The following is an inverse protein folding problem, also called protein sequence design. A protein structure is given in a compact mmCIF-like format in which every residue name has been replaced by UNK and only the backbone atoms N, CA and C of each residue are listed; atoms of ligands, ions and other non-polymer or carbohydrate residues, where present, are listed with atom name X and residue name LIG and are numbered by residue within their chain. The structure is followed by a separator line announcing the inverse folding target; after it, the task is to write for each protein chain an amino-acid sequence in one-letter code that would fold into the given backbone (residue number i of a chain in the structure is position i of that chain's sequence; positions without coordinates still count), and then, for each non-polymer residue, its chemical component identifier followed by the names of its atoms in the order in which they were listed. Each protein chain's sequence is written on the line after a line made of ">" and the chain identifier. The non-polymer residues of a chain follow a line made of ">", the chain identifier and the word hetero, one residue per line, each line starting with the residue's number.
data_IF_891531996936
#
_entry.id   IF_891531996936
#
_cell.length_a   1.000
_cell.length_b   1.000
_cell.length_c   1.000
_cell.angle_alpha   90.00
_cell.angle_beta   90.00
_cell.angle_gamma   90.00
#
_symmetry.space_group_name_H-M   'P 1'
#
loop_
_entity.id
_entity.type
_entity.pdbx_description
1 polymer ?
#
# COMPACT_ATOMS: atom_id res chain seq x y z
N UNK A 1 -38.97 12.24 46.79
CA UNK A 1 -38.04 13.28 46.18
C UNK A 1 -36.85 12.95 45.82
N UNK A 2 -35.68 12.93 46.88
CA UNK A 2 -34.49 12.60 46.90
C UNK A 2 -34.23 11.13 45.76
N UNK A 3 -34.66 10.36 46.09
CA UNK A 3 -34.66 8.99 45.36
C UNK A 3 -34.36 9.16 43.83
N UNK A 4 -35.53 10.07 43.10
CA UNK A 4 -35.53 10.42 41.92
C UNK A 4 -34.56 10.94 41.34
N UNK A 5 -34.22 12.30 42.04
CA UNK A 5 -33.19 13.19 41.79
C UNK A 5 -32.14 12.59 41.50
N UNK A 6 -31.53 11.64 42.71
CA UNK A 6 -30.18 11.23 42.63
C UNK A 6 -30.29 9.95 41.29
N UNK A 7 -31.01 9.54 40.92
CA UNK A 7 -30.96 8.51 40.11
C UNK A 7 -31.20 9.25 38.83
N UNK A 8 -31.82 10.47 38.27
CA UNK A 8 -31.75 11.08 37.43
C UNK A 8 -30.37 11.78 37.12
N UNK A 9 -29.05 12.18 37.90
CA UNK A 9 -27.98 12.87 38.10
C UNK A 9 -26.98 11.61 38.28
N UNK A 10 -27.04 10.41 38.27
CA UNK A 10 -26.39 9.50 37.85
C UNK A 10 -26.66 8.79 36.00
N UNK A 11 -27.69 9.17 36.40
CA UNK A 11 -28.41 8.53 34.24
C UNK A 11 -27.85 9.61 33.81
N UNK A 12 -27.21 11.18 33.89
CA UNK A 12 -26.67 12.33 33.42
C UNK A 12 -25.35 12.10 33.51
N UNK A 13 -24.61 11.65 34.45
CA UNK A 13 -23.15 11.44 34.68
C UNK A 13 -22.84 10.38 33.61
N UNK A 14 -23.57 9.16 33.48
CA UNK A 14 -23.22 8.33 32.85
C UNK A 14 -23.50 8.64 31.16
N UNK A 15 -24.71 9.22 31.02
CA UNK A 15 -24.63 10.38 29.44
C UNK A 15 -23.48 10.90 29.03
N UNK A 16 -23.55 11.71 30.27
CA UNK A 16 -22.41 12.53 29.94
C UNK A 16 -20.68 12.79 30.22
N UNK A 17 -20.75 10.95 30.07
CA UNK A 17 -19.52 10.37 30.54
C UNK A 17 -18.72 9.44 28.76
N UNK A 18 -20.00 9.69 27.79
CA UNK A 18 -19.24 9.15 26.69
C UNK A 18 -18.83 8.07 26.35
N UNK A 19 -19.39 7.38 27.24
CA UNK A 19 -18.50 5.66 27.52
C UNK A 19 -19.11 5.10 25.93
N UNK A 20 -18.01 4.08 25.28
CA UNK A 20 -18.45 3.59 24.40
C UNK A 20 -17.98 2.23 24.23
N UNK A 21 -18.72 1.09 23.88
CA UNK A 21 -18.64 -0.43 24.46
C UNK A 21 -18.05 -0.17 22.13
N UNK A 22 -17.42 -1.83 22.04
CA UNK A 22 -16.95 -2.22 21.07
C UNK A 22 -17.71 -3.55 21.01
N UNK A 23 -18.24 -3.36 19.59
CA UNK A 23 -18.69 -4.48 19.01
C UNK A 23 -18.13 -4.83 18.43
N UNK A 24 -17.92 -6.41 18.12
CA UNK A 24 -17.33 -7.33 16.70
C UNK A 24 -18.21 -8.27 16.63
N UNK A 25 -18.04 -7.83 15.27
CA UNK A 25 -19.06 -8.87 14.46
C UNK A 25 -18.22 -9.46 13.04
N UNK A 26 -18.60 -10.87 12.75
CA UNK A 26 -17.85 -11.85 11.54
C UNK A 26 -18.95 -11.73 10.35
N UNK A 27 -18.94 -11.19 9.59
CA UNK A 27 -19.85 -11.15 8.27
C UNK A 27 -19.39 -11.77 7.16
N UNK A 28 -20.24 -13.07 6.92
CA UNK A 28 -19.97 -13.45 5.32
C UNK A 28 -20.28 -12.65 4.67
N UNK A 29 -19.24 -12.26 3.31
CA UNK A 29 -19.48 -11.65 2.45
C UNK A 29 -19.72 -12.36 1.22
N UNK A 30 -20.39 -12.02 0.39
CA UNK A 30 -20.86 -12.14 -1.50
C UNK A 30 -19.97 -11.28 -1.79
N UNK A 31 -19.20 -10.96 -1.68
CA UNK A 31 -17.96 -10.29 -2.65
C UNK A 31 -17.02 -10.18 -2.03
N UNK A 32 -15.54 -10.47 -2.22
CA UNK A 32 -14.69 -10.11 -2.02
C UNK A 32 -13.71 -9.23 -3.14
N UNK A 33 -13.31 -7.74 -1.62
CA UNK A 33 -12.41 -6.83 -2.69
C UNK A 33 -11.03 -7.27 -2.36
N UNK A 34 -10.15 -6.99 -3.19
CA UNK A 34 -8.84 -7.18 -3.92
C UNK A 34 -8.39 -5.63 -3.18
N UNK A 35 -7.67 -6.21 -2.11
CA UNK A 35 -6.34 -5.05 -1.99
C UNK A 35 -5.78 -4.74 -2.47
N UNK A 36 -4.88 -3.39 -2.53
CA UNK A 36 -3.60 -2.99 -3.05
C UNK A 36 -2.87 -4.02 -2.63
N UNK A 37 -1.56 -4.38 -3.34
CA UNK A 37 -0.44 -5.61 -3.10
C UNK A 37 0.77 -4.62 -3.57
N UNK A 38 1.66 -3.82 -2.77
CA UNK A 38 2.53 -3.56 -2.91
C UNK A 38 4.41 -4.54 -2.50
N UNK A 39 4.71 -4.58 -3.37
CA UNK A 39 6.10 -5.07 -3.32
C UNK A 39 7.58 -4.28 -3.50
N UNK A 40 8.02 -4.53 -2.24
CA UNK A 40 9.23 -3.08 -2.02
C UNK A 40 10.39 -4.02 -2.17
N UNK A 41 11.65 -3.19 -3.06
CA UNK A 41 12.78 -3.70 -2.47
C UNK A 41 13.57 -2.27 -2.24
N UNK A 42 14.96 -2.80 -1.65
CA UNK A 42 15.82 -1.48 -1.47
C UNK A 42 16.28 -1.35 -2.81
N UNK A 43 16.41 -0.22 -2.77
CA UNK A 43 17.23 0.65 -4.58
C UNK A 43 18.45 0.18 -4.80
N UNK A 44 19.21 -0.15 -3.86
CA UNK A 44 20.59 -0.65 -4.11
C UNK A 44 20.76 -1.85 -4.78
N UNK A 45 19.94 -2.65 -4.43
CA UNK A 45 19.35 -4.19 -4.80
C UNK A 45 18.91 -4.07 -6.18
N UNK A 46 18.12 -2.63 -6.62
CA UNK A 46 17.48 -2.74 -8.17
C UNK A 46 18.49 -2.10 -9.29
N UNK A 47 19.32 -1.51 -8.40
CA UNK A 47 20.43 -0.77 -9.61
C UNK A 47 21.20 -1.58 -10.54
N UNK A 48 20.73 -1.19 -11.92
CA UNK A 48 20.95 -1.92 -13.02
C UNK A 48 22.53 -2.03 -13.13
N UNK A 49 23.27 -2.79 -13.66
CA UNK A 49 24.69 -3.19 -13.48
C UNK A 49 25.20 -2.00 -13.96
N UNK A 50 24.44 -1.45 -15.67
CA UNK A 50 25.04 -0.30 -15.95
C UNK A 50 25.64 0.47 -15.25
N UNK A 51 24.57 1.00 -14.25
CA UNK A 51 24.34 2.49 -13.28
C UNK A 51 25.56 2.31 -12.34
N UNK A 52 25.82 0.79 -11.89
CA UNK A 52 26.81 0.72 -10.68
C UNK A 52 27.71 0.42 -11.62
N UNK A 53 28.26 0.11 -12.73
CA UNK A 53 29.53 0.36 -13.35
C UNK A 53 30.40 2.03 -13.55
N UNK A 54 29.10 2.86 -13.64
CA UNK A 54 29.30 4.79 -13.47
C UNK A 54 29.84 5.38 -12.43
N UNK A 55 28.84 4.36 -11.33
CA UNK A 55 29.25 5.08 -10.09
C UNK A 55 30.53 4.32 -9.51
N UNK A 56 30.85 3.24 -9.57
CA UNK A 56 32.33 2.86 -9.57
C UNK A 56 33.48 3.83 -10.11
N UNK A 57 33.44 4.19 -11.86
CA UNK A 57 34.12 4.48 -12.16
C UNK A 57 34.52 6.31 -11.65
N UNK A 58 33.34 6.82 -11.23
CA UNK A 58 33.18 7.82 -10.94
C UNK A 58 34.47 7.91 -9.02
N UNK A 59 34.29 6.89 -8.31
CA UNK A 59 34.64 6.52 -7.26
C UNK A 59 36.24 6.01 -7.82
N UNK A 60 36.86 6.51 -8.37
CA UNK A 60 38.22 5.45 -8.77
C UNK A 60 38.25 4.03 -8.86
N UNK A 61 37.27 3.78 -9.31
CA UNK A 61 37.13 1.57 -8.68
C UNK A 61 36.99 1.28 -7.74
N UNK A 62 36.72 2.11 -6.36
CA UNK A 62 36.41 1.56 -5.37
C UNK A 62 34.93 0.94 -5.12
N UNK A 63 35.15 -0.30 -4.56
CA UNK A 63 33.55 -0.96 -4.64
C UNK A 63 33.05 0.02 -3.47
N UNK A 64 31.84 0.67 -3.88
CA UNK A 64 30.80 1.14 -2.72
C UNK A 64 30.21 0.11 -1.81
N UNK A 65 30.07 0.83 -0.75
CA UNK A 65 29.24 -0.65 -0.03
C UNK A 65 27.60 0.17 -0.20
N UNK A 66 26.82 -0.80 0.15
CA UNK A 66 25.05 -0.23 -0.03
C UNK A 66 24.65 0.55 0.43
N UNK A 67 24.94 1.44 1.33
CA UNK A 67 24.58 2.66 2.04
C UNK A 67 25.24 3.93 0.85
N UNK A 68 26.36 4.02 0.72
CA UNK A 68 27.32 4.71 0.12
C UNK A 68 26.48 4.58 -1.68
N UNK A 69 26.26 3.45 -1.68
CA UNK A 69 25.25 3.55 -3.34
C UNK A 69 24.12 4.09 -2.93
N UNK A 70 23.39 3.97 -2.11
CA UNK A 70 22.39 4.34 -1.78
C UNK A 70 22.45 5.84 -1.88
N UNK A 71 23.02 6.98 -1.18
CA UNK A 71 23.15 7.86 -0.57
C UNK A 71 23.48 8.70 -2.84
N UNK A 72 24.28 8.39 -3.16
CA UNK A 72 24.96 8.40 -4.45
C UNK A 72 23.25 8.53 -5.72
N UNK A 73 22.18 7.47 -5.43
CA UNK A 73 21.68 7.24 -5.80
C UNK A 73 20.38 8.43 -5.69
N UNK A 74 20.17 8.73 -4.54
CA UNK A 74 19.44 9.57 -4.04
C UNK A 74 19.62 10.79 -3.99
N UNK A 75 21.06 11.56 -4.62
CA UNK A 75 21.63 12.69 -5.29
C UNK A 75 20.81 12.80 -6.45
N UNK A 76 20.97 12.01 -7.20
CA UNK A 76 20.13 11.99 -8.91
C UNK A 76 18.96 12.39 -8.86
N UNK A 77 18.20 13.60 -9.81
CA UNK A 77 16.97 13.34 -10.07
C UNK A 77 15.90 12.42 -10.23
N UNK A 78 14.51 11.85 -9.77
CA UNK A 78 13.98 11.03 -9.91
C UNK A 78 13.73 10.42 -10.79
N UNK A 79 13.71 10.97 -12.22
CA UNK A 79 13.48 10.53 -13.24
C UNK A 79 14.45 9.56 -13.87
N UNK A 80 15.66 9.95 -13.36
CA UNK A 80 17.30 9.52 -13.58
C UNK A 80 16.60 8.35 -12.92
N UNK A 81 16.70 8.20 -11.70
CA UNK A 81 16.36 7.28 -10.77
C UNK A 81 15.46 6.01 -11.09
N UNK A 82 14.29 6.64 -11.80
CA UNK A 82 13.54 5.50 -12.44
C UNK A 82 14.25 4.76 -13.68
N UNK A 83 15.16 5.60 -14.55
CA UNK A 83 15.52 4.93 -15.44
C UNK A 83 16.94 3.70 -15.16
N UNK A 84 17.45 4.04 -13.78
CA UNK A 84 18.21 3.62 -13.63
C UNK A 84 18.00 2.57 -12.65
N UNK A 85 16.87 2.19 -12.13
CA UNK A 85 16.30 1.02 -11.41
C UNK A 85 15.89 -0.30 -12.58
N UNK A 86 15.85 -1.09 -12.08
CA UNK A 86 15.02 -2.55 -13.08
C UNK A 86 13.75 -2.30 -12.78
N UNK A 87 13.05 -2.38 -14.03
CA UNK A 87 11.61 -2.05 -14.11
C UNK A 87 10.53 -3.37 -14.03
N UNK A 88 9.56 -2.90 -13.88
CA UNK A 88 8.50 -3.84 -13.54
C UNK A 88 8.53 -5.03 -14.13
N UNK A 89 8.53 -5.20 -15.89
CA UNK A 89 9.03 -6.05 -16.65
C UNK A 89 10.09 -6.77 -16.20
N UNK A 90 11.52 -6.12 -15.60
CA UNK A 90 12.88 -6.87 -15.55
C UNK A 90 12.61 -7.75 -14.31
N UNK A 91 11.86 -7.64 -13.30
CA UNK A 91 11.53 -8.20 -12.14
C UNK A 91 10.43 -8.98 -12.19
N UNK A 92 9.43 -9.08 -12.91
CA UNK A 92 8.08 -9.94 -12.82
C UNK A 92 8.02 -10.48 -14.08
N UNK A 93 8.10 -10.34 -15.27
CA UNK A 93 8.45 -10.68 -16.21
C UNK A 93 6.99 -10.76 -17.00
N UNK A 94 6.24 -9.86 -16.42
CA UNK A 94 4.73 -9.51 -16.43
C UNK A 94 3.56 -11.12 -16.04
N UNK A 95 4.21 -11.71 -15.20
CA UNK A 95 4.05 -12.77 -14.51
C UNK A 95 2.65 -12.65 -13.68
N UNK A 96 2.33 -11.37 -13.56
CA UNK A 96 1.61 -11.46 -12.48
C UNK A 96 -0.17 -11.64 -13.15
N UNK A 97 -0.86 -12.37 -12.16
CA UNK A 97 -2.01 -12.70 -12.45
C UNK A 97 -3.33 -12.93 -11.11
N UNK A 98 -4.71 -12.01 -11.31
CA UNK A 98 -5.13 -11.93 -10.22
C UNK A 98 -6.33 -13.29 -10.92
N UNK A 99 -7.54 -13.20 -9.60
CA UNK A 99 -9.19 -13.79 -9.93
C UNK A 99 -9.94 -13.02 -10.43
N UNK A 100 -10.67 -13.56 -11.28
CA UNK A 100 -11.36 -13.01 -12.63
C UNK A 100 -12.34 -11.92 -11.88
N UNK A 101 -11.96 -10.38 -11.91
CA UNK A 101 -13.06 -9.72 -11.18
C UNK A 101 -14.82 -9.37 -12.23
N UNK A 102 -15.53 -8.46 -11.53
CA UNK A 102 -16.64 -8.51 -11.79
C UNK A 102 -17.00 -8.01 -12.85
N UNK A 103 -16.53 -7.13 -12.96
CA UNK A 103 -16.10 -6.12 -14.39
C UNK A 103 -15.75 -7.20 -15.84
N UNK A 104 -14.95 -8.01 -15.53
CA UNK A 104 -14.42 -8.72 -16.48
C UNK A 104 -15.46 -10.05 -16.83
N UNK A 105 -16.75 -10.25 -16.05
CA UNK A 105 -17.53 -11.52 -16.39
C UNK A 105 -17.89 -12.22 -17.55
N UNK A 106 -17.59 -11.80 -18.70
CA UNK A 106 -17.48 -12.07 -20.75
C UNK A 106 -16.31 -12.65 -20.96
N UNK A 107 -14.90 -12.54 -19.90
CA UNK A 107 -14.01 -13.15 -20.38
C UNK A 107 -14.01 -14.96 -19.77
N UNK A 108 -13.66 -15.71 -20.68
CA UNK A 108 -13.25 -17.19 -20.38
C UNK A 108 -12.67 -17.44 -19.43
N UNK A 109 -11.41 -16.47 -19.19
CA UNK A 109 -10.06 -16.86 -17.92
C UNK A 109 -10.77 -16.64 -16.83
N UNK A 110 -10.33 -17.51 -15.60
CA UNK A 110 -10.17 -17.53 -14.36
C UNK A 110 -9.37 -16.42 -13.79
N UNK A 111 -8.28 -16.00 -14.69
CA UNK A 111 -7.08 -15.32 -14.00
C UNK A 111 -7.25 -13.97 -15.19
N UNK A 112 -7.05 -13.06 -14.78
CA UNK A 112 -7.29 -11.64 -15.49
C UNK A 112 -5.36 -11.17 -15.42
N UNK A 113 -4.83 -10.49 -16.44
CA UNK A 113 -3.90 -10.00 -16.15
C UNK A 113 -3.93 -9.00 -15.36
N UNK A 114 -2.59 -9.00 -14.29
CA UNK A 114 -2.66 -7.36 -13.67
C UNK A 114 -2.89 -6.15 -14.14
N UNK A 115 -2.23 -5.81 -15.02
CA UNK A 115 -2.29 -4.68 -15.97
C UNK A 115 -3.21 -4.47 -16.87
N UNK A 116 -3.80 -5.19 -17.13
CA UNK A 116 -5.76 -5.39 -17.66
C UNK A 116 -6.77 -4.88 -16.74
N UNK A 117 -6.51 -5.19 -15.01
CA UNK A 117 -7.20 -4.52 -13.73
C UNK A 117 -6.77 -3.32 -13.46
N UNK A 118 -5.45 -3.17 -13.39
CA UNK A 118 -5.34 -2.05 -13.40
C UNK A 118 -3.83 -1.91 -13.69
N UNK A 119 -3.27 -0.13 -12.98
CA UNK A 119 -2.22 0.04 -14.16
C UNK A 119 -1.18 -0.17 -12.81
N UNK A 120 -0.52 -0.92 -12.95
CA UNK A 120 0.69 -1.24 -12.06
C UNK A 120 2.00 0.45 -11.52
N UNK A 121 1.46 0.63 -10.39
CA UNK A 121 2.58 1.96 -10.10
C UNK A 121 3.63 2.08 -9.20
N UNK A 122 4.67 2.49 -10.12
CA UNK A 122 5.94 2.46 -9.37
C UNK A 122 6.05 3.43 -8.13
N UNK A 123 6.58 3.33 -7.21
CA UNK A 123 6.30 4.49 -6.47
C UNK A 123 8.30 4.19 -5.59
N UNK A 124 8.81 5.21 -5.99
CA UNK A 124 10.49 5.26 -4.96
C UNK A 124 10.20 6.36 -3.96
N UNK A 125 11.21 5.86 -2.50
CA UNK A 125 10.98 6.70 -1.58
C UNK A 125 13.03 6.94 -1.46
N UNK A 126 13.37 6.91 -0.22
CA UNK A 126 14.66 7.27 -0.03
C UNK A 126 15.41 5.75 -0.15
N UNK A 127 14.62 4.68 0.62
CA UNK A 127 15.45 3.59 0.72
C UNK A 127 14.70 2.41 -0.12
N UNK A 128 13.81 2.50 -0.68
CA UNK A 128 12.90 1.38 -1.39
C UNK A 128 12.18 1.92 -2.84
N UNK A 129 12.45 1.27 -3.93
CA UNK A 129 11.23 0.67 -4.68
C UNK A 129 9.96 0.30 -4.69
N UNK A 130 8.83 0.60 -4.98
CA UNK A 130 7.79 -0.51 -4.60
C UNK A 130 6.90 -0.44 -5.60
N UNK A 131 6.19 -1.71 -6.25
CA UNK A 131 5.87 -1.86 -7.60
C UNK A 131 4.00 -2.04 -6.62
N UNK A 132 3.37 -1.36 -6.92
CA UNK A 132 1.94 -1.45 -6.47
C UNK A 132 0.43 -2.03 -7.39
N UNK A 133 0.59 -3.30 -6.84
CA UNK A 133 -0.65 -4.19 -7.60
C UNK A 133 -2.41 -3.65 -7.19
N UNK A 134 -3.20 -3.81 -8.16
CA UNK A 134 -4.38 -3.46 -8.01
C UNK A 134 -4.91 -2.26 -7.19
N UNK A 135 -4.23 -1.03 -6.89
CA UNK A 135 -4.68 0.28 -6.85
C UNK A 135 -5.59 0.67 -7.06
N UNK A 136 -6.92 1.24 -6.92
CA UNK A 136 -7.64 1.91 -7.44
C UNK A 136 -7.52 3.52 -7.03
N UNK A 137 -7.21 3.94 -8.07
CA UNK A 137 -6.94 5.61 -7.66
C UNK A 137 -7.60 6.05 -8.91
N UNK A 138 -7.48 7.90 -9.09
CA UNK A 138 -8.32 8.41 -9.83
C UNK A 138 -9.60 8.23 -10.44
N UNK A 139 -10.35 7.73 -9.54
CA UNK A 139 -11.96 7.46 -9.85
C UNK A 139 -12.19 6.34 -10.94
N UNK A 140 -11.23 5.12 -10.55
CA UNK A 140 -11.73 4.10 -11.49
C UNK A 140 -12.57 3.03 -10.61
N UNK A 141 -13.73 2.50 -11.48
CA UNK A 141 -14.87 2.05 -11.15
C UNK A 141 -14.42 0.65 -10.03
N UNK A 142 -15.07 0.61 -8.94
CA UNK A 142 -15.18 -0.45 -8.10
C UNK A 142 -15.21 -1.71 -8.45
N UNK A 143 -15.93 -2.31 -9.14
CA UNK A 143 -16.32 -3.14 -9.78
C UNK A 143 -15.47 -4.18 -10.30
N UNK A 144 -14.12 -3.28 -11.16
CA UNK A 144 -12.76 -3.77 -11.26
C UNK A 144 -12.23 -4.59 -10.38
N UNK A 145 -12.63 -4.17 -8.80
CA UNK A 145 -11.61 -5.07 -7.87
C UNK A 145 -12.56 -5.78 -7.08
N UNK A 146 -14.17 -6.25 -7.40
CA UNK A 146 -14.58 -6.94 -6.23
C UNK A 146 -14.59 -8.42 -7.16
N UNK A 147 -14.56 -9.75 -6.84
CA UNK A 147 -14.91 -11.21 -7.00
C UNK A 147 -16.24 -11.25 -6.00
N UNK A 148 -16.68 -12.43 -7.01
CA UNK A 148 -17.45 -13.29 -6.07
C UNK A 148 -16.78 -14.15 -5.26
N UNK A 149 -17.35 -14.21 -4.13
CA UNK A 149 -17.31 -14.85 -3.28
C UNK A 149 -17.74 -16.73 -3.40
N UNK A 150 -17.32 -17.44 -4.00
CA UNK A 150 -18.08 -18.52 -4.07
C UNK A 150 -17.44 -19.68 -3.66
N UNK A 151 -17.76 -20.71 -3.25
CA UNK A 151 -16.93 -22.08 -2.76
C UNK A 151 -15.70 -22.00 -2.95
N UNK A 152 -14.77 -21.99 -3.81
CA UNK A 152 -13.58 -21.85 -4.60
C UNK A 152 -12.10 -21.51 -3.57
N UNK A 153 -12.45 -20.29 -2.82
CA UNK A 153 -11.83 -19.47 -1.91
C UNK A 153 -12.18 -20.64 -0.75
N UNK A 154 -12.75 -20.99 -0.43
CA UNK A 154 -13.01 -21.79 1.29
C UNK A 154 -12.32 -22.56 1.26
N UNK A 155 -11.53 -23.49 0.00
CA UNK A 155 -10.63 -24.45 -0.04
C UNK A 155 -8.79 -24.52 -0.30
N UNK A 156 -9.07 -23.32 -0.48
CA UNK A 156 -7.74 -22.81 -0.40
C UNK A 156 -6.94 -23.08 -2.40
N UNK A 157 -7.79 -23.65 -3.14
CA UNK A 157 -7.72 -24.29 -4.33
C UNK A 157 -7.43 -23.02 -5.17
N UNK A 158 -7.15 -21.62 -5.10
CA UNK A 158 -7.51 -20.31 -6.17
C UNK A 158 -6.65 -19.55 -5.07
N UNK A 159 -6.00 -19.32 -6.01
CA UNK A 159 -4.96 -17.96 -5.51
C UNK A 159 -5.76 -16.72 -6.18
N UNK A 160 -5.60 -15.84 -5.15
CA UNK A 160 -6.58 -14.50 -5.38
C UNK A 160 -5.48 -13.52 -6.31
N UNK A 161 -4.43 -13.44 -6.06
CA UNK A 161 -3.37 -13.03 -6.68
C UNK A 161 -1.90 -13.95 -6.19
N UNK A 162 -1.34 -13.74 -7.76
CA UNK A 162 0.12 -14.59 -8.23
C UNK A 162 0.87 -14.19 -8.87
N UNK A 163 2.21 -13.85 -8.83
CA UNK A 163 3.18 -13.28 -9.09
C UNK A 163 4.62 -14.00 -9.14
N UNK A 164 5.38 -13.92 -9.89
CA UNK A 164 6.64 -14.90 -10.27
C UNK A 164 7.55 -13.52 -10.04
N UNK A 165 8.64 -13.93 -9.45
CA UNK A 165 10.03 -13.03 -9.45
C UNK A 165 10.87 -13.50 -10.32
N UNK A 166 11.30 -13.12 -11.26
CA UNK A 166 12.39 -13.56 -11.90
C UNK A 166 14.01 -13.70 -11.44
N UNK A 167 14.04 -12.20 -10.99
CA UNK A 167 15.39 -11.32 -10.78
C UNK A 167 16.01 -12.04 -9.21
N UNK A 168 17.12 -11.99 -9.09
CA UNK A 168 17.94 -12.15 -8.01
C UNK A 168 18.11 -11.24 -7.26
N UNK A 169 17.20 -10.96 -6.02
CA UNK A 169 17.09 -9.58 -4.59
C UNK A 169 17.70 -10.69 -3.16
N UNK A 170 18.20 -9.88 -2.46
CA UNK A 170 18.69 -10.23 -0.79
C UNK A 170 17.29 -10.67 -0.24
N UNK A 171 16.04 -9.35 -0.40
CA UNK A 171 15.19 -9.29 0.04
C UNK A 171 14.04 -8.72 -0.49
N UNK A 172 12.65 -8.79 -0.47
CA UNK A 172 11.88 -8.01 -0.90
C UNK A 172 10.27 -8.28 0.40
N UNK A 173 9.86 -6.96 0.40
CA UNK A 173 8.74 -6.61 1.38
C UNK A 173 7.48 -6.93 0.68
N UNK A 174 6.93 -7.73 1.00
CA UNK A 174 5.29 -7.27 0.70
C UNK A 174 4.20 -6.87 2.05
N UNK A 175 3.64 -5.83 1.15
CA UNK A 175 2.54 -4.95 2.01
C UNK A 175 1.10 -4.64 1.57
N UNK A 176 -0.04 -5.54 2.28
CA UNK A 176 -0.95 -5.47 1.98
C UNK A 176 -1.38 -4.18 2.49
N UNK A 177 -2.46 -3.40 1.27
CA UNK A 177 -3.37 -2.14 1.81
C UNK A 177 -4.43 -2.33 1.68
N UNK A 178 -5.06 -1.10 1.75
CA UNK A 178 -6.20 -1.29 1.34
C UNK A 178 -5.90 -0.06 -0.40
N UNK A 179 -6.91 -0.37 -1.64
CA UNK A 179 -6.54 -0.08 -2.86
C UNK A 179 -7.01 1.23 -3.00
N UNK A 180 -7.27 2.19 -1.91
CA UNK A 180 -8.04 3.72 -1.93
C UNK A 180 -6.53 4.56 -1.75
N UNK A 181 -5.22 3.81 -1.27
CA UNK A 181 -4.00 4.00 -0.83
C UNK A 181 -2.81 4.36 -1.82
N UNK A 182 -1.91 5.16 -1.73
CA UNK A 182 -0.98 5.47 -2.72
C UNK A 182 0.11 4.96 -1.63
N UNK A 183 0.96 4.02 -1.58
CA UNK A 183 2.38 3.85 -0.69
C UNK A 183 3.24 4.82 -1.20
N UNK A 184 3.23 5.70 0.07
CA UNK A 184 4.32 7.00 -0.25
C UNK A 184 5.01 6.51 1.15
N UNK A 185 4.73 6.02 2.21
CA UNK A 185 4.90 5.58 3.62
C UNK A 185 4.85 4.08 3.89
N UNK A 186 5.94 3.59 4.27
CA UNK A 186 6.26 2.01 4.51
C UNK A 186 5.80 1.72 6.38
N UNK A 187 6.57 2.94 6.97
CA UNK A 187 6.55 2.86 8.52
C UNK A 187 5.47 2.67 9.30
N UNK A 188 4.32 2.81 9.01
CA UNK A 188 3.24 2.04 9.40
C UNK A 188 2.38 0.90 9.19
N UNK A 189 2.68 0.09 8.01
CA UNK A 189 2.07 -0.98 7.51
C UNK A 189 3.12 -2.51 8.33
N UNK A 190 1.80 -3.12 7.82
CA UNK A 190 2.77 -4.29 8.47
C UNK A 190 3.08 -4.87 6.98
N UNK A 191 4.29 -5.27 7.34
CA UNK A 191 5.42 -5.89 6.27
C UNK A 191 5.73 -7.23 6.75
N UNK A 192 5.25 -7.97 5.71
CA UNK A 192 5.70 -9.64 5.41
C UNK A 192 7.16 -8.92 4.58
N UNK A 193 8.54 -9.69 5.22
CA UNK A 193 9.97 -9.76 4.69
C UNK A 193 10.07 -11.30 4.03
N UNK A 194 10.13 -10.97 2.69
CA UNK A 194 10.70 -12.27 2.01
C UNK A 194 12.06 -12.07 1.92
N UNK A 195 12.86 -13.71 2.53
CA UNK A 195 14.27 -13.12 2.15
C UNK A 195 13.92 -14.33 0.96
N UNK A 196 15.13 -14.26 -0.21
CA UNK A 196 15.13 -15.16 -1.71
C UNK A 196 15.93 -16.04 -1.38
N UNK A 197 15.04 -17.09 -1.62
CA UNK A 197 15.22 -18.40 -2.06
C UNK A 197 14.99 -19.22 -3.49
N UNK A 198 15.95 -19.69 -3.93
CA UNK A 198 15.63 -20.14 -5.41
C UNK A 198 14.49 -20.92 -5.27
N UNK A 199 13.62 -21.38 -6.03
CA UNK A 199 12.42 -22.55 -5.93
C UNK A 199 11.37 -22.13 -4.97
N UNK A 200 11.69 -21.35 -4.08
CA UNK A 200 10.21 -21.25 -3.12
C UNK A 200 9.07 -20.64 -3.71
N UNK A 201 8.07 -21.14 -3.11
CA UNK A 201 7.02 -20.39 -3.36
C UNK A 201 6.56 -19.72 -2.08
N UNK A 202 5.74 -18.73 -1.90
CA UNK A 202 5.44 -17.83 -0.60
C UNK A 202 3.89 -18.16 -0.56
N UNK A 203 3.31 -18.14 0.72
CA UNK A 203 1.96 -18.14 0.45
C UNK A 203 1.40 -17.19 1.76
N UNK A 204 0.37 -16.22 1.38
CA UNK A 204 0.21 -14.82 2.48
C UNK A 204 -1.32 -15.11 2.71
N UNK A 205 -1.68 -15.23 3.53
CA UNK A 205 -2.97 -14.86 3.75
C UNK A 205 -3.81 -13.49 4.26
N UNK A 206 -4.18 -13.22 4.38
CA UNK A 206 -4.87 -12.04 4.79
C UNK A 206 -6.57 -11.94 5.65
N UNK A 207 -6.70 -10.63 6.56
CA UNK A 207 -8.12 -10.85 6.82
C UNK A 207 -8.24 -9.17 6.82
N UNK A 208 -9.22 -8.83 6.05
CA UNK A 208 -10.34 -7.65 6.14
C UNK A 208 -10.61 -7.35 7.08
N UNK A 209 -10.25 -6.39 8.45
CA UNK A 209 -10.79 -5.85 9.18
C UNK A 209 -11.64 -4.36 8.63
N UNK A 210 -12.91 -4.07 9.31
CA UNK A 210 -13.86 -2.72 8.97
C UNK A 210 -13.74 -2.27 10.46
N UNK A 211 -13.56 -0.81 10.55
CA UNK A 211 -13.25 -0.61 12.05
C UNK A 211 -14.20 1.13 11.95
N UNK A 212 -15.01 1.18 12.78
CA UNK A 212 -16.08 2.09 12.62
C UNK A 212 -16.12 2.66 13.95
N UNK A 213 -15.31 3.84 14.42
CA UNK A 213 -15.40 4.53 15.17
C UNK A 213 -16.69 5.99 15.27
N UNK A 214 -16.75 6.05 16.70
CA UNK A 214 -17.31 7.18 16.64
C UNK A 214 -16.47 8.59 16.47
N UNK A 215 -17.15 9.94 16.25
CA UNK A 215 -16.91 11.60 16.19
C UNK A 215 -16.89 11.84 17.40
N UNK A 216 -15.76 13.03 17.50
CA UNK A 216 -16.21 13.98 18.95
C UNK A 216 -17.73 14.10 19.12
N UNK A 217 -18.34 13.88 20.71
CA UNK A 217 -17.54 14.10 21.93
C UNK A 217 -16.62 12.73 22.36
N UNK A 218 -17.32 11.36 21.33
CA UNK A 218 -16.64 10.41 21.97
C UNK A 218 -15.09 10.07 21.89
N UNK A 219 -14.60 9.68 22.88
CA UNK A 219 -13.32 9.06 23.08
C UNK A 219 -12.08 8.72 21.95
N UNK A 220 -13.16 7.95 20.87
CA UNK A 220 -12.14 7.30 19.82
C UNK A 220 -11.99 8.86 19.10
N UNK A 221 -12.25 10.02 18.82
CA UNK A 221 -12.05 11.34 18.01
C UNK A 221 -12.14 10.67 16.41
N UNK A 222 -12.98 10.29 16.17
CA UNK A 222 -13.08 9.35 14.12
C UNK A 222 -13.16 11.08 13.85
N UNK A 223 -12.31 11.09 12.59
CA UNK A 223 -12.55 12.36 11.60
C UNK A 223 -13.44 11.92 10.56
N UNK A 224 -14.01 12.38 10.17
CA UNK A 224 -14.46 12.44 8.89
C UNK A 224 -13.35 12.69 7.44
N UNK A 225 -12.98 11.93 7.27
CA UNK A 225 -12.02 12.53 6.31
C UNK A 225 -13.15 12.67 4.93
N UNK A 226 -14.15 11.90 4.32
CA UNK A 226 -14.90 12.03 3.53
C UNK A 226 -15.87 13.36 3.74
N UNK A 227 -16.29 13.86 4.48
CA UNK A 227 -16.79 14.85 4.78
C UNK A 227 -15.93 16.22 4.07
N UNK A 228 -14.78 16.12 4.32
CA UNK A 228 -13.83 17.32 4.23
C UNK A 228 -13.07 16.73 2.93
N UNK A 229 -13.51 15.85 1.74
CA UNK A 229 -13.36 15.60 0.78
C UNK A 229 -11.92 15.05 0.67
N UNK A 230 -11.51 14.28 1.46
CA UNK A 230 -10.84 13.34 1.52
C UNK A 230 -10.64 11.94 1.61
N UNK A 231 -10.10 10.93 0.57
CA UNK A 231 -10.71 9.50 0.31
C UNK A 231 -10.70 8.95 1.40
N UNK A 232 -9.41 9.11 1.85
CA UNK A 232 -8.75 8.19 2.85
C UNK A 232 -8.32 9.29 3.94
N UNK A 233 -7.85 8.82 5.08
CA UNK A 233 -6.53 9.55 6.07
C UNK A 233 -5.37 9.80 5.57
N UNK A 234 -4.86 8.57 4.70
CA UNK A 234 -3.66 8.98 4.04
C UNK A 234 -3.77 9.83 2.81
N UNK A 235 -4.81 10.09 1.96
CA UNK A 235 -5.12 10.42 1.13
C UNK A 235 -4.95 12.51 1.75
N UNK A 236 -5.85 12.41 2.80
CA UNK A 236 -5.58 14.06 3.96
C UNK A 236 -4.10 14.33 3.64
N UNK A 237 -3.25 13.11 4.66
CA UNK A 237 -1.89 13.69 4.72
C UNK A 237 -0.86 13.99 3.58
N UNK A 238 -1.11 13.26 2.46
CA UNK A 238 -0.65 13.52 1.41
C UNK A 238 -0.91 14.70 0.63
N UNK A 239 -1.98 14.89 0.52
CA UNK A 239 -2.50 16.56 0.12
C UNK A 239 -1.94 17.43 1.22
N UNK A 240 -2.12 17.43 2.63
CA UNK A 240 -1.39 18.17 3.30
C UNK A 240 0.30 18.68 2.98
N UNK A 241 1.01 17.25 3.04
CA UNK A 241 2.54 17.43 2.50
C UNK A 241 2.92 18.53 1.38
N UNK A 242 2.17 17.62 0.11
CA UNK A 242 1.98 18.56 -0.98
C UNK A 242 1.73 20.35 -1.00
N UNK A 243 0.59 20.30 -0.09
CA UNK A 243 0.33 21.90 -0.09
C UNK A 243 0.79 22.72 0.53
N UNK A 244 1.50 21.87 2.11
CA UNK A 244 2.82 22.54 2.54
C UNK A 244 4.36 22.81 2.27
N UNK A 245 4.55 21.35 1.53
CA UNK A 245 6.19 21.69 0.83
C UNK A 245 5.93 22.99 -0.49
N UNK A 246 4.55 22.94 -1.69
CA UNK A 246 3.98 23.81 -2.15
C UNK A 246 4.34 25.53 -1.61
N UNK A 247 3.62 25.70 -0.36
CA UNK A 247 3.79 26.95 0.25
C UNK A 247 5.04 27.22 0.60
N UNK A 248 5.88 26.36 1.37
CA UNK A 248 7.45 26.87 1.40
C UNK A 248 8.51 27.00 0.39
N UNK A 249 8.63 26.38 -0.72
CA UNK A 249 9.10 25.91 -2.09
C UNK A 249 8.83 27.14 -3.00
N UNK A 250 7.68 27.41 -3.08
CA UNK A 250 7.49 28.23 -4.11
C UNK A 250 6.98 27.69 -5.30
N UNK A 251 6.56 26.62 -5.62
CA UNK A 251 5.61 26.05 -6.51
C UNK A 251 6.40 24.94 -6.81
N UNK A 252 7.10 24.50 -6.71
CA UNK A 252 7.25 23.22 -6.99
C UNK A 252 7.63 21.61 -6.00
N UNK A 253 6.24 20.44 -6.61
CA UNK A 253 6.79 20.13 -5.85
C UNK A 253 7.56 18.42 -5.57
N UNK A 254 7.85 18.65 -4.66
CA UNK A 254 9.16 17.47 -4.59
C UNK A 254 8.41 16.26 -4.52
N UNK A 255 8.62 15.19 -5.55
CA UNK A 255 7.95 13.70 -5.83
C UNK A 255 8.65 13.67 -4.77
N UNK A 256 7.81 13.27 -3.53
CA UNK A 256 7.95 11.85 -2.34
C UNK A 256 9.82 12.00 -1.06
N UNK A 257 9.51 13.60 -0.51
CA UNK A 257 10.38 12.77 0.44
C UNK A 257 9.93 12.16 1.71
N UNK A 258 10.57 12.11 2.23
CA UNK A 258 10.35 10.56 3.24
C UNK A 258 10.52 11.66 4.38
N UNK A 259 9.93 11.99 5.60
CA UNK A 259 10.14 13.19 6.30
C UNK A 259 11.38 12.41 7.20
N UNK A 260 12.52 13.28 7.22
CA UNK A 260 13.85 12.85 8.76
C UNK A 260 12.48 13.36 9.49
N UNK A 261 12.45 12.32 10.75
CA UNK A 261 12.47 12.49 12.22
C UNK A 261 13.65 12.44 12.64
#
# INVERSE_FOLDING_TARGET
>A
MAMCSYQVYKISVLYFSYTTTTSVSYQKVSTISMPGISICFNKESLLREEYRRILSEDNNGSQLNASELLEQINLWPINKQHSALYSMSDIFNNSCRASKPIAFANSTDQHIPCHVIAPIRQSINYFKCCFTFLSQLDDEPTDRYLIYDDLAFKDYLTDLFHIDVSATFNSMDLIIHSRDERMANTYKKRIMKFEYRPNTVFYAEYLVTRVSSLPPPYATRCYDYKASGHKSRQNCIQRCRVDHMSAELGGGCPATISPRI
#
